data_IF_674182450014
#
_entry.id   IF_674182450014
#
_cell.length_a   1.000
_cell.length_b   1.000
_cell.length_c   1.000
_cell.angle_alpha   90.00
_cell.angle_beta   90.00
_cell.angle_gamma   90.00
#
_symmetry.space_group_name_H-M   'P 1'
#
loop_
_entity.id
_entity.type
_entity.pdbx_description
1 polymer ?
#
# COMPACT_ATOMS: atom_id res chain seq x y z
N UNK A 1 -0.56 -14.47 28.55
CA UNK A 1 0.86 -14.39 28.79
C UNK A 1 1.08 -12.70 28.27
N UNK A 2 2.26 -12.80 29.32
CA UNK A 2 3.28 -11.28 29.09
C UNK A 2 3.26 -11.28 27.72
N UNK A 3 3.14 -9.59 27.17
CA UNK A 3 4.33 -9.75 25.90
C UNK A 3 5.47 -9.77 26.32
N UNK A 4 6.53 -10.58 25.24
CA UNK A 4 7.87 -11.30 25.41
C UNK A 4 8.23 -9.13 25.48
N UNK A 5 9.63 -9.01 26.55
CA UNK A 5 10.42 -7.77 26.35
C UNK A 5 11.08 -7.66 24.64
N UNK A 6 11.50 -6.67 24.13
CA UNK A 6 12.15 -6.25 23.28
C UNK A 6 13.66 -6.44 23.77
N UNK A 7 14.72 -7.35 23.69
CA UNK A 7 15.88 -7.60 24.22
C UNK A 7 16.71 -6.86 23.23
N UNK A 8 16.80 -6.78 21.51
CA UNK A 8 17.72 -6.54 20.97
C UNK A 8 16.88 -5.73 19.26
N UNK A 9 17.59 -4.69 18.76
CA UNK A 9 17.07 -4.24 17.75
C UNK A 9 18.61 -4.38 16.85
N UNK A 10 17.55 -4.64 15.20
CA UNK A 10 18.61 -4.93 13.90
C UNK A 10 18.11 -3.58 13.57
N UNK A 11 19.87 -3.00 13.67
CA UNK A 11 20.06 -1.38 13.29
C UNK A 11 19.88 -1.19 11.67
N UNK A 12 19.07 -0.29 11.10
CA UNK A 12 18.95 0.08 9.62
C UNK A 12 18.89 1.41 9.97
N UNK A 13 20.00 1.86 8.87
CA UNK A 13 20.65 3.21 8.71
C UNK A 13 19.28 4.34 8.10
N UNK A 14 18.71 5.31 8.70
CA UNK A 14 17.78 5.89 8.32
C UNK A 14 18.64 7.55 7.85
N UNK A 15 17.69 7.73 7.01
CA UNK A 15 17.74 9.55 6.63
C UNK A 15 16.76 10.12 6.21
N UNK A 16 16.34 11.31 6.60
CA UNK A 16 15.22 12.12 6.15
C UNK A 16 15.59 13.15 4.75
N UNK A 17 14.67 12.78 3.94
CA UNK A 17 14.43 13.11 2.43
C UNK A 17 13.63 14.10 2.32
N UNK A 18 13.47 14.99 1.37
CA UNK A 18 12.71 15.70 0.83
C UNK A 18 13.27 17.32 0.44
N UNK A 19 12.18 18.19 0.81
CA UNK A 19 10.96 18.22 1.12
C UNK A 19 10.03 17.36 0.08
N UNK A 20 9.11 16.78 0.29
CA UNK A 20 8.26 16.42 -0.63
C UNK A 20 6.85 17.09 -0.56
N UNK A 21 7.05 17.84 -1.54
CA UNK A 21 5.82 18.61 -1.79
C UNK A 21 4.68 18.17 -2.41
N UNK A 22 3.60 18.07 -1.43
CA UNK A 22 2.65 17.81 -1.38
C UNK A 22 0.74 18.61 -1.72
N UNK A 23 0.30 18.06 -2.79
CA UNK A 23 -1.44 18.93 -2.99
C UNK A 23 -2.57 18.09 -3.32
N UNK A 24 -3.56 17.64 -2.17
CA UNK A 24 -4.11 17.04 -2.32
C UNK A 24 -5.40 17.14 -0.71
N UNK A 25 -6.64 16.40 -0.44
CA UNK A 25 -7.46 16.77 0.45
C UNK A 25 -6.64 16.33 2.06
N UNK A 26 -5.94 14.83 2.04
CA UNK A 26 -5.16 14.26 2.99
C UNK A 26 -3.79 15.23 3.49
N UNK A 27 -3.01 15.80 2.47
CA UNK A 27 -1.70 16.56 2.74
C UNK A 27 -1.66 17.25 1.87
N UNK A 28 -1.50 19.01 2.17
CA UNK A 28 -1.46 19.57 1.44
C UNK A 28 -0.20 21.12 2.11
N UNK A 29 1.44 21.21 1.43
CA UNK A 29 2.62 21.72 2.37
C UNK A 29 3.84 20.60 1.65
N UNK A 30 4.89 20.87 2.10
CA UNK A 30 6.35 20.23 2.46
C UNK A 30 6.13 19.26 3.34
N UNK A 31 6.62 17.95 3.09
CA UNK A 31 7.24 17.49 4.38
C UNK A 31 8.54 16.48 3.97
N UNK A 32 9.19 16.22 4.93
CA UNK A 32 10.82 15.63 5.23
C UNK A 32 9.56 14.01 5.69
N UNK A 33 10.30 13.16 4.57
CA UNK A 33 9.80 12.22 4.66
C UNK A 33 11.23 10.96 5.27
N UNK A 34 10.73 10.30 6.55
CA UNK A 34 12.25 8.74 6.78
C UNK A 34 11.96 7.54 6.05
N UNK A 35 13.47 7.45 5.59
CA UNK A 35 13.51 6.13 4.80
C UNK A 35 14.76 5.52 5.50
N UNK A 36 14.51 4.20 5.96
CA UNK A 36 15.46 3.06 6.96
C UNK A 36 15.88 2.35 5.74
N UNK A 37 16.78 2.36 5.49
CA UNK A 37 17.41 1.08 4.31
C UNK A 37 19.26 1.24 4.32
N UNK A 38 19.47 -0.06 3.58
CA UNK A 38 21.10 -0.37 3.21
C UNK A 38 21.39 -0.44 2.04
N UNK A 39 20.13 0.32 1.05
CA UNK A 39 21.05 0.64 0.16
C UNK A 39 20.91 2.49 0.04
N UNK A 40 22.03 2.83 0.11
CA UNK A 40 22.59 4.19 0.22
C UNK A 40 22.08 4.81 -1.03
N UNK A 41 22.08 4.41 -2.11
CA UNK A 41 21.65 5.54 -3.33
C UNK A 41 20.15 5.55 -3.44
N UNK A 42 19.58 4.93 -2.84
CA UNK A 42 17.93 5.22 -2.57
C UNK A 42 17.86 6.70 -1.73
N UNK A 43 18.28 7.47 -0.71
CA UNK A 43 18.15 8.57 -0.89
C UNK A 43 18.10 9.74 -1.06
N UNK A 44 19.69 9.69 -1.82
CA UNK A 44 19.48 10.89 -2.89
C UNK A 44 18.64 10.63 -4.46
N UNK A 45 18.44 9.39 -4.50
CA UNK A 45 17.48 9.22 -5.71
C UNK A 45 15.94 9.82 -5.52
N UNK A 46 15.73 9.49 -3.98
CA UNK A 46 14.31 10.01 -3.87
C UNK A 46 14.46 11.65 -3.67
N UNK A 47 15.67 12.16 -2.89
CA UNK A 47 15.59 13.36 -2.80
C UNK A 47 15.71 14.11 -4.15
N UNK A 48 16.21 13.72 -5.50
CA UNK A 48 16.43 13.97 -6.83
C UNK A 48 14.50 14.80 -6.96
N UNK A 49 13.81 13.33 -7.16
CA UNK A 49 12.37 13.41 -7.60
C UNK A 49 11.67 14.36 -6.67
N UNK A 50 12.19 14.48 -5.51
CA UNK A 50 11.31 15.29 -4.65
C UNK A 50 12.07 16.54 -4.82
N UNK A 51 12.66 17.02 -4.93
CA UNK A 51 13.43 18.31 -5.90
C UNK A 51 12.78 18.86 -7.18
N UNK A 52 12.52 17.80 -7.94
CA UNK A 52 11.84 17.53 -9.41
C UNK A 52 10.12 18.18 -9.14
N UNK A 53 10.01 17.03 -8.42
CA UNK A 53 8.73 17.54 -8.11
C UNK A 53 8.37 18.98 -7.20
N UNK A 54 8.91 19.44 -6.59
CA UNK A 54 8.19 20.51 -5.42
C UNK A 54 8.82 21.99 -6.88
N UNK A 55 9.81 21.77 -7.63
CA UNK A 55 9.90 22.89 -8.86
C UNK A 55 9.00 22.57 -9.77
N UNK A 56 8.21 21.51 -10.19
CA UNK A 56 6.88 20.93 -11.05
C UNK A 56 5.54 21.82 -10.31
N UNK A 57 6.14 22.38 -9.22
CA UNK A 57 4.37 22.72 -8.41
C UNK A 57 3.87 21.85 -7.39
N UNK A 58 4.70 20.30 -7.31
CA UNK A 58 4.08 19.61 -5.87
C UNK A 58 3.57 18.41 -6.65
N UNK A 59 3.34 17.18 -6.13
CA UNK A 59 2.14 16.06 -6.58
C UNK A 59 1.24 16.53 -6.02
N UNK A 60 0.40 16.00 -7.00
CA UNK A 60 -1.22 15.56 -6.50
C UNK A 60 -1.20 14.69 -5.78
N UNK A 61 -2.12 14.25 -4.89
CA UNK A 61 -2.63 12.86 -4.37
C UNK A 61 -4.18 12.90 -3.72
N UNK A 62 -4.36 11.57 -3.84
CA UNK A 62 -6.02 10.98 -3.67
C UNK A 62 -5.95 9.94 -2.80
N UNK A 63 -6.69 9.64 -2.14
CA UNK A 63 -7.06 8.10 -1.25
C UNK A 63 -8.23 8.17 -2.14
N UNK A 64 -8.40 7.28 -3.13
CA UNK A 64 -9.37 6.08 -3.80
C UNK A 64 -10.11 5.23 -3.08
N UNK A 65 -9.75 4.98 -2.46
CA UNK A 65 -10.13 3.40 -1.17
C UNK A 65 -9.36 3.42 -0.09
N UNK A 66 -10.13 2.91 0.87
CA UNK A 66 -9.73 2.48 2.18
C UNK A 66 -10.69 1.42 2.76
N UNK A 67 -9.38 0.33 2.75
CA UNK A 67 -10.78 -0.74 2.98
C UNK A 67 -9.51 -1.45 3.69
N UNK A 68 -9.48 -2.49 5.01
CA UNK A 68 -9.10 -3.83 4.97
C UNK A 68 -9.97 -5.19 4.88
N UNK A 69 -9.42 -6.13 4.65
CA UNK A 69 -9.74 -7.84 4.10
C UNK A 69 -9.59 -8.80 4.89
N UNK A 70 -10.09 -9.47 5.49
CA UNK A 70 -10.18 -11.10 5.81
C UNK A 70 -10.99 -12.37 4.96
N UNK A 71 -10.89 -13.23 4.44
CA UNK A 71 -11.31 -13.89 3.98
C UNK A 71 -11.53 -15.24 4.74
N UNK A 72 -12.57 -15.90 4.96
CA UNK A 72 -13.08 -17.16 5.74
C UNK A 72 -13.46 -17.77 4.86
N UNK A 73 -13.13 -19.15 5.25
CA UNK A 73 -13.79 -20.74 4.23
C UNK A 73 -14.11 -21.49 4.95
N UNK A 74 -15.38 -22.25 4.61
CA UNK A 74 -16.14 -23.06 5.01
C UNK A 74 -16.67 -23.75 4.14
N UNK A 75 -17.40 -24.86 4.70
CA UNK A 75 -17.77 -26.07 4.04
C UNK A 75 -19.09 -26.45 3.73
N UNK A 76 -20.11 -26.50 3.00
CA UNK A 76 -21.16 -27.01 3.23
C UNK A 76 -21.58 -28.49 2.95
N UNK A 77 -22.69 -29.30 3.05
CA UNK A 77 -22.73 -30.59 2.40
C UNK A 77 -22.48 -31.26 0.88
N UNK A 78 -22.88 -29.69 0.21
CA UNK A 78 -22.91 -30.03 -1.14
C UNK A 78 -22.64 -28.48 -1.73
N UNK A 79 -22.62 -28.08 -3.02
CA UNK A 79 -22.58 -27.02 -4.01
C UNK A 79 -23.98 -25.95 -3.77
N UNK A 80 -25.40 -27.30 -3.80
CA UNK A 80 -26.28 -26.50 -4.04
C UNK A 80 -26.83 -25.77 -2.59
N UNK A 81 -26.41 -26.20 -1.45
CA UNK A 81 -26.20 -25.87 0.10
C UNK A 81 -25.45 -24.79 0.24
N UNK A 82 -23.97 -24.34 -0.17
CA UNK A 82 -23.16 -23.62 -0.69
C UNK A 82 -23.74 -22.30 -0.92
N UNK A 83 -24.36 -22.46 -2.16
CA UNK A 83 -24.23 -21.38 -3.07
C UNK A 83 -26.05 -20.77 -1.86
N UNK A 84 -26.96 -21.77 -1.69
CA UNK A 84 -27.72 -20.97 -1.26
C UNK A 84 -27.65 -20.53 0.44
N UNK A 85 -27.04 -20.80 0.85
CA UNK A 85 -26.00 -20.02 2.36
C UNK A 85 -25.45 -18.77 1.98
N UNK A 86 -24.82 -18.62 0.69
CA UNK A 86 -24.02 -18.15 0.39
C UNK A 86 -24.83 -16.53 0.12
N UNK A 87 -26.64 -16.97 -0.51
CA UNK A 87 -26.71 -15.83 -1.11
C UNK A 87 -27.77 -15.34 0.18
N UNK A 88 -28.23 -16.05 1.39
CA UNK A 88 -28.79 -16.25 1.97
C UNK A 88 -27.78 -15.15 3.59
N UNK A 89 -26.77 -15.05 3.50
CA UNK A 89 -25.55 -14.70 4.50
C UNK A 89 -25.37 -12.99 3.37
N UNK A 90 -25.40 -12.56 2.32
CA UNK A 90 -24.91 -11.65 1.27
C UNK A 90 -26.76 -11.04 1.48
N UNK A 91 -27.86 -11.54 1.74
CA UNK A 91 -29.19 -10.40 1.83
C UNK A 91 -28.97 -10.11 3.46
N UNK A 92 -28.08 -10.10 4.23
CA UNK A 92 -28.22 -9.97 5.57
C UNK A 92 -27.08 -9.01 6.45
N UNK A 93 -26.53 -7.98 5.45
CA UNK A 93 -25.52 -7.13 5.78
C UNK A 93 -25.75 -6.11 7.58
N UNK A 94 -26.96 -6.15 7.65
CA UNK A 94 -27.43 -5.35 9.18
C UNK A 94 -27.00 -6.76 9.82
N UNK A 95 -27.12 -7.65 9.73
CA UNK A 95 -27.23 -8.61 10.95
C UNK A 95 -25.54 -9.28 10.89
N UNK A 96 -24.65 -8.77 10.09
CA UNK A 96 -23.29 -9.17 9.88
C UNK A 96 -22.62 -7.58 10.22
N UNK A 97 -23.20 -6.59 9.95
CA UNK A 97 -22.25 -5.51 10.87
C UNK A 97 -22.71 -5.47 12.33
N UNK A 98 -23.95 -5.72 12.57
CA UNK A 98 -24.27 -5.69 14.57
C UNK A 98 -23.43 -7.16 15.09
N UNK A 99 -22.83 -8.04 14.34
CA UNK A 99 -21.60 -9.06 14.77
C UNK A 99 -20.73 -8.39 15.15
N UNK A 100 -20.12 -7.77 13.70
CA UNK A 100 -19.02 -6.66 13.67
C UNK A 100 -18.58 -5.75 14.89
N UNK A 101 -19.77 -5.14 14.97
CA UNK A 101 -19.52 -3.74 16.28
C UNK A 101 -19.53 -4.65 17.48
N UNK A 102 -19.78 -6.01 17.89
CA UNK A 102 -19.25 -6.14 18.81
C UNK A 102 -17.99 -6.71 19.32
N UNK A 103 -17.31 -6.71 18.43
CA UNK A 103 -15.53 -6.23 18.21
C UNK A 103 -14.89 -5.29 18.18
N UNK A 104 -15.60 -4.68 18.11
CA UNK A 104 -14.28 -3.29 18.14
C UNK A 104 -15.85 -2.25 17.38
N UNK A 105 -15.40 -0.89 18.12
CA UNK A 105 -16.00 0.25 17.89
C UNK A 105 -15.42 0.63 16.42
N UNK A 106 -14.64 0.37 16.45
CA UNK A 106 -13.86 1.11 14.68
C UNK A 106 -14.22 0.22 13.77
N UNK A 107 -14.24 -0.68 13.95
CA UNK A 107 -14.45 -2.01 12.53
C UNK A 107 -15.89 -1.37 12.49
N UNK A 108 -15.86 -0.98 10.88
CA UNK A 108 -17.26 -1.13 10.06
C UNK A 108 -17.26 -2.34 8.67
N UNK A 109 -18.39 -2.92 8.60
CA UNK A 109 -18.35 -3.31 7.61
C UNK A 109 -18.55 -2.95 6.51
N UNK A 110 -17.87 -2.98 5.34
CA UNK A 110 -18.15 -2.21 3.78
C UNK A 110 -18.50 -3.11 3.04
N UNK A 111 -18.69 -4.36 3.07
CA UNK A 111 -18.87 -5.16 2.18
C UNK A 111 -18.55 -6.58 2.03
N UNK A 112 -19.28 -7.77 1.64
CA UNK A 112 -19.06 -9.08 1.21
C UNK A 112 -18.56 -9.64 -0.27
N UNK A 113 -17.67 -10.23 -0.30
CA UNK A 113 -17.49 -10.69 -1.59
C UNK A 113 -17.27 -12.44 -1.41
N UNK A 114 -18.40 -13.09 -2.42
CA UNK A 114 -18.40 -14.55 -2.01
C UNK A 114 -17.59 -15.35 -3.07
N UNK A 115 -17.08 -16.54 -3.27
CA UNK A 115 -16.50 -17.31 -4.06
C UNK A 115 -17.11 -18.85 -3.63
N UNK A 116 -17.12 -19.73 -4.30
CA UNK A 116 -17.88 -20.81 -4.50
C UNK A 116 -16.49 -21.80 -5.14
N UNK A 117 -16.43 -22.92 -4.92
CA UNK A 117 -15.35 -23.70 -5.29
C UNK A 117 -15.44 -25.45 -4.98
N UNK A 118 -16.88 -26.40 -5.84
CA UNK A 118 -17.74 -27.31 -5.36
C UNK A 118 -18.40 -27.02 -3.92
N UNK A 119 -18.20 -27.32 -2.98
CA UNK A 119 -18.69 -27.01 -1.91
C UNK A 119 -17.91 -25.99 -0.50
N UNK A 120 -17.07 -25.52 -1.36
CA UNK A 120 -16.45 -24.63 -0.18
C UNK A 120 -16.92 -23.52 -0.62
N UNK A 121 -17.22 -22.39 0.67
CA UNK A 121 -17.69 -21.27 0.74
C UNK A 121 -15.99 -20.01 1.21
N UNK A 122 -15.10 -19.02 0.01
CA UNK A 122 -14.97 -18.62 0.20
C UNK A 122 -15.68 -17.08 0.57
N UNK A 123 -15.62 -16.56 1.73
CA UNK A 123 -16.71 -15.05 2.15
C UNK A 123 -15.41 -14.25 2.48
N UNK A 124 -15.02 -13.33 1.67
CA UNK A 124 -13.89 -12.09 1.90
C UNK A 124 -14.76 -10.47 2.03
N UNK A 125 -14.75 -10.76 3.75
CA UNK A 125 -15.05 -9.49 4.37
C UNK A 125 -14.42 -8.64 4.18
N UNK A 126 -14.62 -7.20 4.10
CA UNK A 126 -14.44 -5.58 3.85
C UNK A 126 -14.78 -4.88 5.00
N UNK A 127 -13.63 -4.32 5.58
CA UNK A 127 -13.80 -3.56 6.34
C UNK A 127 -12.88 -2.28 6.64
N UNK A 128 -13.85 -1.40 7.31
CA UNK A 128 -12.78 0.27 7.45
C UNK A 128 -12.29 -0.09 9.10
N UNK A 129 -11.06 0.52 8.89
CA UNK A 129 -10.61 -0.30 10.45
C UNK A 129 -9.64 1.15 10.87
N UNK A 130 -10.03 2.60 10.76
CA UNK A 130 -10.06 3.58 11.14
C UNK A 130 -8.42 3.78 10.90
N UNK A 131 -7.43 4.64 11.82
CA UNK A 131 -6.26 4.29 11.76
C UNK A 131 -5.11 3.61 11.93
N UNK A 132 -6.17 1.41 12.28
CA UNK A 132 -4.78 0.52 12.04
C UNK A 132 -4.74 0.78 10.66
N UNK A 133 -3.64 -0.56 10.90
CA UNK A 133 -3.25 -0.95 9.77
C UNK A 133 -4.70 -2.61 9.35
N UNK A 134 -4.81 -2.31 10.76
CA UNK A 134 -6.44 -3.68 10.57
C UNK A 134 -6.23 -5.10 10.70
N UNK A 135 -4.83 -5.71 10.25
CA UNK A 135 -4.87 -7.34 10.59
C UNK A 135 -5.38 -7.71 11.85
N UNK A 136 -5.37 -7.51 12.95
CA UNK A 136 -5.69 -7.92 13.56
C UNK A 136 -7.45 -7.63 14.39
N UNK A 137 -7.88 -6.65 13.48
CA UNK A 137 -8.98 -6.12 14.24
C UNK A 137 -10.01 -6.85 13.05
N UNK A 138 -9.59 -6.81 11.56
CA UNK A 138 -10.47 -7.69 10.24
C UNK A 138 -10.20 -9.41 11.14
N UNK A 139 -9.45 -9.88 11.67
CA UNK A 139 -9.38 -11.13 11.76
C UNK A 139 -10.01 -11.40 13.28
N UNK A 140 -10.17 -10.63 14.08
CA UNK A 140 -11.19 -11.04 15.06
C UNK A 140 -12.69 -10.65 14.56
N UNK A 141 -12.79 -9.62 13.84
CA UNK A 141 -14.28 -9.86 13.46
C UNK A 141 -14.65 -10.56 12.35
N UNK A 142 -13.62 -11.31 11.52
CA UNK A 142 -14.26 -12.64 10.98
C UNK A 142 -14.46 -13.73 11.84
N UNK A 143 -13.34 -13.89 12.63
CA UNK A 143 -13.91 -15.24 13.44
C UNK A 143 -14.87 -14.87 14.36
N UNK A 144 -15.41 -13.75 15.14
CA UNK A 144 -16.73 -13.44 15.38
C UNK A 144 -17.77 -14.33 14.47
N UNK A 145 -17.71 -13.50 13.12
CA UNK A 145 -18.79 -13.75 12.05
C UNK A 145 -19.05 -15.26 12.10
N UNK A 146 -17.17 -15.82 12.06
CA UNK A 146 -17.55 -17.29 11.79
C UNK A 146 -18.17 -17.66 12.57
N UNK A 147 -18.17 -17.80 13.52
CA UNK A 147 -18.84 -18.46 14.87
C UNK A 147 -20.71 -18.27 14.78
N UNK A 148 -20.58 -16.91 14.15
CA UNK A 148 -22.15 -16.95 14.20
C UNK A 148 -22.38 -17.28 12.62
N UNK A 149 -21.87 -17.51 11.77
CA UNK A 149 -22.28 -18.32 10.86
C UNK A 149 -22.41 -19.80 10.78
N UNK A 150 -21.18 -20.25 11.76
CA UNK A 150 -21.77 -21.85 12.14
C UNK A 150 -23.02 -22.07 13.27
N UNK A 151 -23.11 -21.09 14.19
CA UNK A 151 -24.56 -21.16 14.63
C UNK A 151 -25.90 -20.89 13.73
N UNK A 152 -25.92 -20.06 12.86
CA UNK A 152 -27.06 -19.78 11.91
C UNK A 152 -27.16 -20.77 11.01
N UNK A 153 -26.21 -21.43 10.53
CA UNK A 153 -26.15 -22.52 9.22
C UNK A 153 -25.29 -23.73 9.77
N UNK A 154 -25.97 -24.71 10.38
CA UNK A 154 -25.46 -25.44 11.38
C UNK A 154 -25.32 -27.08 10.12
N UNK A 155 -25.82 -26.29 9.07
CA UNK A 155 -25.10 -27.58 8.26
C UNK A 155 -22.94 -26.70 7.26
N UNK A 156 -23.16 -26.00 8.27
CA UNK A 156 -21.68 -25.90 7.63
C UNK A 156 -20.48 -26.00 8.71
N UNK A 157 -19.62 -26.57 8.19
CA UNK A 157 -18.16 -27.16 8.95
C UNK A 157 -17.16 -26.09 9.01
N UNK A 158 -16.61 -25.30 9.47
CA UNK A 158 -15.59 -24.93 9.71
C UNK A 158 -14.51 -25.79 8.96
N UNK A 159 -13.54 -24.56 7.92
CA UNK A 159 -12.07 -25.24 7.24
C UNK A 159 -11.13 -24.57 7.76
N UNK A 160 -10.98 -22.80 7.59
CA UNK A 160 -10.16 -22.20 7.96
C UNK A 160 -10.33 -20.09 8.16
N UNK A 161 -10.17 -19.60 8.85
CA UNK A 161 -10.43 -18.36 9.55
C UNK A 161 -9.64 -17.97 8.51
N UNK A 162 -8.74 -18.06 7.13
CA UNK A 162 -8.20 -17.17 6.25
C UNK A 162 -8.22 -18.47 5.12
N UNK A 163 -9.06 -17.79 4.38
CA UNK A 163 -9.17 -18.60 3.33
C UNK A 163 -8.72 -18.09 2.08
N UNK A 164 -7.25 -17.26 2.37
CA UNK A 164 -6.34 -16.88 1.28
C UNK A 164 -7.07 -15.64 -0.77
N UNK A 165 -8.71 -16.33 -0.15
CA UNK A 165 -9.26 -15.06 -0.95
C UNK A 165 -9.16 -13.27 -0.60
N UNK A 166 -8.58 -13.15 0.51
CA UNK A 166 -7.79 -12.10 1.20
C UNK A 166 -6.59 -11.67 0.54
N UNK A 167 -5.90 -12.48 0.88
CA UNK A 167 -4.87 -12.65 0.09
C UNK A 167 -3.55 -11.98 0.94
N UNK A 168 -3.40 -12.14 1.94
CA UNK A 168 -2.59 -11.61 3.20
C UNK A 168 -1.36 -11.74 2.83
N UNK A 169 -0.20 -10.80 2.88
CA UNK A 169 0.91 -10.85 2.39
C UNK A 169 1.52 -11.51 1.10
N UNK A 170 0.43 -11.29 0.22
CA UNK A 170 0.56 -12.33 -1.22
C UNK A 170 0.80 -11.24 -2.86
N UNK A 171 1.04 -11.15 -3.58
CA UNK A 171 1.05 -10.67 -5.02
C UNK A 171 -0.06 -11.15 -5.64
N UNK A 172 -1.37 -10.85 -5.57
CA UNK A 172 -2.49 -11.94 -5.96
C UNK A 172 -3.43 -10.44 -6.77
N UNK A 173 -4.22 -10.71 -7.69
CA UNK A 173 -4.97 -9.94 -8.39
C UNK A 173 -6.56 -9.89 -7.92
N UNK A 174 -6.71 -10.23 -7.23
CA UNK A 174 -8.07 -9.86 -6.14
C UNK A 174 -7.61 -8.65 -5.42
N UNK A 175 -6.57 -8.84 -4.55
CA UNK A 175 -6.24 -7.49 -3.72
C UNK A 175 -6.38 -6.15 -4.82
N UNK A 176 -5.97 -5.58 -5.56
CA UNK A 176 -5.56 -4.56 -6.92
C UNK A 176 -6.43 -4.35 -7.09
N UNK A 177 -7.62 -5.72 -7.48
CA UNK A 177 -9.66 -5.35 -8.02
C UNK A 177 -10.22 -5.01 -7.12
N UNK A 178 -9.98 -5.81 -6.29
CA UNK A 178 -11.11 -5.62 -5.23
C UNK A 178 -10.95 -4.07 -3.69
N UNK A 179 -9.52 -3.91 -3.72
CA UNK A 179 -8.92 -2.88 -2.77
C UNK A 179 -8.66 -4.10 -1.16
N UNK A 180 -7.43 -4.16 -1.01
CA UNK A 180 -6.80 -4.18 0.32
C UNK A 180 -5.97 -3.18 0.68
N UNK A 181 -6.43 -2.44 1.74
CA UNK A 181 -5.32 -1.01 2.37
C UNK A 181 -6.07 0.06 1.31
N UNK A 182 -5.24 1.11 1.61
CA UNK A 182 -5.56 1.99 0.96
C UNK A 182 -4.98 1.99 -0.45
N UNK A 183 -6.01 2.45 -1.31
CA UNK A 183 -5.58 3.03 -2.74
C UNK A 183 -5.56 4.36 -2.92
N UNK A 184 -3.99 4.36 -3.64
CA UNK A 184 -3.63 5.95 -3.47
C UNK A 184 -3.26 6.21 -4.80
N UNK A 185 -3.17 7.10 -5.88
CA UNK A 185 -2.96 7.53 -6.77
C UNK A 185 -2.22 9.13 -6.55
N UNK A 186 -0.63 9.05 -6.86
CA UNK A 186 -0.33 10.28 -7.26
C UNK A 186 0.04 10.88 -8.36
N UNK A 187 0.11 12.34 -8.87
CA UNK A 187 0.74 12.67 -10.19
C UNK A 187 1.23 13.65 -9.57
N UNK A 188 1.78 13.98 -10.98
CA UNK A 188 2.46 15.26 -12.02
C UNK A 188 3.05 15.80 -13.01
N UNK A 189 2.97 16.99 -13.69
CA UNK A 189 3.56 17.19 -14.75
C UNK A 189 4.60 17.93 -14.70
N UNK A 190 5.77 17.35 -14.91
CA UNK A 190 6.68 17.98 -15.06
C UNK A 190 7.31 18.80 -16.18
N UNK A 191 7.42 20.09 -16.30
CA UNK A 191 8.16 20.83 -17.74
C UNK A 191 9.18 20.02 -18.28
N UNK A 192 9.54 20.17 -19.50
CA UNK A 192 10.27 19.71 -20.49
C UNK A 192 11.78 19.94 -19.78
N UNK A 193 11.95 21.63 -19.64
CA UNK A 193 13.25 21.81 -19.22
C UNK A 193 13.86 21.51 -17.79
N UNK A 194 13.06 20.86 -17.18
CA UNK A 194 13.20 20.26 -15.77
C UNK A 194 13.71 19.06 -15.61
N UNK A 195 12.94 18.28 -16.92
CA UNK A 195 13.34 16.74 -17.27
C UNK A 195 14.61 16.89 -17.98
N UNK A 196 15.26 17.52 -18.49
CA UNK A 196 16.40 17.71 -19.35
C UNK A 196 17.80 18.62 -18.29
N UNK A 197 17.21 19.59 -17.45
CA UNK A 197 18.02 20.19 -16.58
C UNK A 197 18.29 18.76 -15.03
N UNK A 198 17.04 18.35 -14.73
CA UNK A 198 17.48 18.09 -13.38
C UNK A 198 17.41 16.39 -13.33
N UNK A 199 16.47 15.79 -14.41
CA UNK A 199 16.46 14.51 -14.80
C UNK A 199 17.62 14.08 -15.92
N UNK A 200 18.36 14.79 -16.63
CA UNK A 200 19.00 14.50 -17.89
C UNK A 200 18.54 13.39 -19.01
N UNK A 201 17.23 13.48 -19.05
CA UNK A 201 16.39 13.18 -20.11
C UNK A 201 15.61 13.72 -20.45
N UNK A 202 14.11 13.32 -21.68
CA UNK A 202 13.17 14.16 -22.25
C UNK A 202 12.23 13.26 -21.28
N UNK A 203 10.64 13.82 -21.33
CA UNK A 203 10.19 13.42 -21.32
C UNK A 203 9.04 11.96 -22.43
N UNK A 204 9.58 11.97 -23.67
CA UNK A 204 9.17 11.20 -24.63
C UNK A 204 10.40 9.82 -24.08
N UNK A 205 11.70 10.11 -23.75
CA UNK A 205 12.25 8.79 -23.46
C UNK A 205 11.83 8.40 -22.13
N UNK A 206 11.47 8.85 -20.96
CA UNK A 206 10.89 8.14 -20.02
C UNK A 206 9.72 7.08 -20.63
N UNK A 207 8.35 7.71 -21.43
CA UNK A 207 7.44 7.20 -21.80
C UNK A 207 7.63 6.13 -22.46
N UNK A 208 8.59 6.37 -23.41
CA UNK A 208 8.88 4.82 -24.26
C UNK A 208 9.82 4.01 -22.96
N UNK A 209 10.53 3.94 -22.10
CA UNK A 209 11.26 3.18 -21.15
C UNK A 209 10.05 2.34 -20.54
N UNK A 210 9.27 3.38 -20.10
CA UNK A 210 7.96 3.27 -19.02
C UNK A 210 7.53 2.03 -19.72
N UNK A 211 6.83 2.16 -21.03
CA UNK A 211 6.33 1.03 -22.18
C UNK A 211 7.13 0.15 -21.88
N UNK A 212 8.18 0.00 -22.54
CA UNK A 212 8.49 -0.54 -22.57
C UNK A 212 9.52 -2.16 -21.57
N UNK A 213 9.56 -1.07 -20.55
CA UNK A 213 10.34 -1.84 -19.38
C UNK A 213 8.75 -2.23 -18.27
N UNK A 214 8.35 -1.30 -17.98
CA UNK A 214 7.82 -1.88 -16.86
C UNK A 214 6.18 -2.13 -17.40
N UNK A 215 5.93 -2.31 -18.61
CA UNK A 215 4.36 -2.43 -19.18
C UNK A 215 4.91 -3.30 -19.79
N UNK A 216 5.57 -3.69 -20.96
CA UNK A 216 6.04 -4.71 -21.80
C UNK A 216 6.65 -5.92 -21.00
N UNK A 217 7.84 -5.70 -20.61
CA UNK A 217 8.90 -6.74 -19.34
C UNK A 217 8.30 -6.89 -18.32
N UNK A 218 7.40 -6.39 -17.47
CA UNK A 218 7.12 -6.79 -16.45
C UNK A 218 5.86 -7.83 -17.12
N UNK A 219 4.84 -7.64 -18.18
CA UNK A 219 4.06 -8.62 -18.87
C UNK A 219 4.66 -9.91 -18.85
N UNK A 220 6.04 -9.67 -19.81
CA UNK A 220 6.82 -10.97 -20.35
C UNK A 220 7.42 -11.77 -19.28
N UNK A 221 7.60 -11.15 -17.51
CA UNK A 221 7.77 -11.69 -16.41
C UNK A 221 6.35 -12.20 -16.05
N UNK A 222 5.42 -12.18 -16.12
CA UNK A 222 4.29 -13.08 -15.68
C UNK A 222 3.98 -12.25 -14.30
N UNK A 223 4.32 -10.29 -14.08
CA UNK A 223 4.05 -10.05 -12.72
C UNK A 223 2.29 -9.48 -12.80
N UNK A 224 2.14 -9.86 -11.82
CA UNK A 224 0.70 -9.67 -11.40
C UNK A 224 -0.04 -8.32 -10.95
N UNK A 225 -0.48 -7.85 -11.65
CA UNK A 225 -0.45 -6.53 -11.23
C UNK A 225 0.06 -5.54 -10.95
N UNK A 226 1.08 -5.25 -11.70
CA UNK A 226 2.21 -4.63 -11.13
C UNK A 226 3.09 -4.31 -12.79
N UNK A 227 3.41 -2.77 -13.01
CA UNK A 227 4.02 -2.08 -13.63
C UNK A 227 4.94 -0.94 -12.99
N UNK A 228 5.98 -1.33 -12.55
CA UNK A 228 6.60 0.10 -11.93
C UNK A 228 8.06 -0.63 -11.95
N UNK A 229 9.16 -0.14 -11.82
CA UNK A 229 10.22 -0.08 -11.91
C UNK A 229 10.81 -0.82 -10.28
N UNK A 230 10.84 0.19 -9.26
CA UNK A 230 10.99 -0.25 -7.56
C UNK A 230 10.31 -0.26 -6.55
N UNK A 231 8.88 0.20 -6.56
CA UNK A 231 7.84 0.43 -5.67
C UNK A 231 8.64 -0.02 -4.32
N UNK A 232 9.15 -1.54 -4.19
CA UNK A 232 9.32 -1.98 -3.34
C UNK A 232 9.94 -1.97 -2.30
N UNK A 233 11.62 -0.82 -3.10
CA UNK A 233 12.80 -0.60 -2.38
C UNK A 233 12.16 1.14 -1.72
N UNK A 234 11.05 1.87 -2.03
CA UNK A 234 10.42 3.12 -1.46
C UNK A 234 10.16 2.45 0.01
N UNK A 235 8.74 1.98 -0.12
CA UNK A 235 8.23 0.93 0.76
C UNK A 235 8.85 0.45 1.68
N UNK A 236 9.57 -0.64 1.50
CA UNK A 236 10.34 -1.15 2.44
C UNK A 236 11.27 -0.15 3.26
N UNK A 237 11.84 0.99 2.99
CA UNK A 237 12.39 1.92 3.60
C UNK A 237 11.53 2.74 4.22
N UNK A 238 10.47 3.26 3.97
CA UNK A 238 9.28 3.71 4.43
C UNK A 238 8.45 3.38 5.52
N UNK A 239 8.49 1.93 5.61
CA UNK A 239 7.59 1.08 6.15
C UNK A 239 8.65 0.92 7.65
N UNK A 240 9.77 0.33 7.26
CA UNK A 240 10.63 0.11 8.69
C UNK A 240 10.88 1.78 9.33
N UNK A 241 11.28 2.71 8.88
CA UNK A 241 11.36 3.66 9.47
C UNK A 241 9.98 3.85 10.49
N UNK A 242 8.70 3.84 10.11
CA UNK A 242 7.17 4.31 10.46
C UNK A 242 6.96 3.50 11.20
N UNK A 243 7.81 2.17 11.42
CA UNK A 243 7.10 0.47 12.45
C UNK A 243 5.56 0.06 11.79
N UNK A 244 5.62 -0.04 10.11
CA UNK A 244 4.50 -1.13 9.67
C UNK A 244 4.99 -2.44 9.71
N UNK A 245 4.60 -2.85 9.15
CA UNK A 245 4.26 -4.82 8.86
C UNK A 245 5.34 -4.63 7.31
N UNK A 246 7.03 -4.92 7.80
CA UNK A 246 7.63 -4.87 6.44
C UNK A 246 6.70 -5.86 5.65
N UNK A 247 6.65 -7.01 6.08
CA UNK A 247 5.91 -8.19 4.95
C UNK A 247 4.84 -8.01 3.71
N UNK A 248 4.09 -6.46 4.39
CA UNK A 248 2.93 -5.90 3.39
C UNK A 248 3.52 -5.25 2.55
N UNK A 249 5.09 -5.23 1.99
CA UNK A 249 5.48 -4.94 1.14
C UNK A 249 5.26 -5.80 -0.19
N UNK A 250 4.91 -6.87 0.24
CA UNK A 250 4.41 -8.12 -0.79
C UNK A 250 3.41 -7.58 -1.70
N UNK A 251 2.54 -7.23 -1.56
CA UNK A 251 0.84 -6.72 -1.83
C UNK A 251 1.62 -5.32 -1.93
N UNK A 252 1.85 -4.33 -1.39
CA UNK A 252 1.93 -3.03 -1.34
C UNK A 252 2.86 -2.77 -2.36
N UNK A 253 3.67 -3.38 -3.36
CA UNK A 253 4.54 -3.17 -4.34
C UNK A 253 3.77 -3.47 -5.87
N UNK A 254 2.96 -3.79 -5.59
CA UNK A 254 1.72 -4.03 -7.07
C UNK A 254 1.00 -2.85 -7.11
N UNK A 255 1.39 -2.38 -8.36
CA UNK A 255 0.75 -0.90 -8.55
C UNK A 255 1.33 -0.90 -9.90
N UNK A 256 1.19 0.53 -10.54
CA UNK A 256 1.18 0.69 -11.89
C UNK A 256 1.88 2.56 -12.17
N UNK A 257 2.79 2.80 -12.60
CA UNK A 257 3.55 4.15 -13.76
C UNK A 257 2.80 4.02 -14.97
N UNK A 258 2.30 5.33 -14.46
CA UNK A 258 1.59 5.58 -16.18
C UNK A 258 2.19 7.24 -16.56
N UNK A 259 3.13 7.25 -17.63
CA UNK A 259 3.91 8.18 -18.43
C UNK A 259 3.05 8.69 -19.60
N UNK A 260 3.17 10.05 -19.99
CA UNK A 260 2.74 10.00 -21.11
C UNK A 260 3.43 11.86 -21.32
N UNK A 261 3.53 11.99 -22.58
CA UNK A 261 4.14 13.41 -22.83
C UNK A 261 2.77 13.90 -23.30
N UNK A 262 2.08 15.59 -22.38
CA UNK A 262 1.37 16.57 -22.84
C UNK A 262 1.95 17.49 -22.90
N UNK A 263 1.14 18.28 -24.08
CA UNK A 263 2.04 19.60 -24.61
C UNK A 263 3.31 19.83 -24.53
N UNK A 264 4.18 18.65 -24.43
CA UNK A 264 5.66 18.79 -24.60
C UNK A 264 6.38 18.18 -23.02
N UNK A 265 5.42 18.32 -22.38
CA UNK A 265 5.85 18.21 -20.83
C UNK A 265 6.07 16.53 -20.28
N UNK A 266 6.22 16.46 -19.23
CA UNK A 266 6.24 14.49 -18.61
C UNK A 266 4.96 15.05 -18.02
N UNK A 267 3.65 13.99 -18.47
CA UNK A 267 2.79 13.46 -17.19
C UNK A 267 3.59 12.36 -16.59
N UNK A 268 2.91 12.13 -15.16
CA UNK A 268 3.58 11.13 -14.47
C UNK A 268 3.21 11.03 -13.51
N UNK A 269 2.61 9.50 -13.22
CA UNK A 269 1.68 9.04 -11.93
C UNK A 269 2.07 7.44 -11.54
N UNK A 270 2.14 7.38 -10.05
CA UNK A 270 2.03 6.14 -9.15
C UNK A 270 0.76 5.70 -8.84
N UNK A 271 0.21 4.37 -9.12
CA UNK A 271 -1.02 4.40 -8.38
C UNK A 271 -0.11 2.60 -7.59
N UNK A 272 -0.87 2.99 -6.13
CA UNK A 272 -0.35 2.31 -5.12
C UNK A 272 -1.78 1.91 -4.54
N UNK A 273 -2.21 0.57 -5.13
CA UNK A 273 -3.89 -0.12 -4.71
C UNK A 273 -3.97 -0.39 -3.38
N UNK A 274 -2.46 -0.89 -2.72
CA UNK A 274 -2.72 -1.56 -1.71
C UNK A 274 -1.50 -1.35 -0.77
N UNK A 275 -1.79 -0.01 -0.56
CA UNK A 275 -0.74 0.30 0.73
C UNK A 275 -1.37 -0.23 1.81
N UNK A 276 -1.31 -1.20 2.58
CA UNK A 276 -1.03 -1.40 4.39
C UNK A 276 -0.24 -1.20 5.22
N UNK A 277 -0.86 0.49 5.77
CA UNK A 277 0.16 1.28 6.88
C UNK A 277 -1.57 1.79 7.75
N UNK A 278 -0.68 2.17 8.87
CA UNK A 278 -1.74 2.53 10.24
C UNK A 278 -0.82 3.53 10.75
N UNK A 279 -1.27 3.96 11.69
CA UNK A 279 -0.27 4.84 12.66
C UNK A 279 -0.40 4.65 14.38
N UNK A 280 -1.61 3.71 14.68
CA UNK A 280 -1.58 3.26 15.82
C UNK A 280 -1.35 1.36 15.84
N UNK A 281 -0.75 0.62 16.74
CA UNK A 281 -0.82 -1.10 16.81
C UNK A 281 0.94 -0.80 17.45
N UNK A 282 1.10 -1.85 17.63
CA UNK A 282 2.30 -2.54 18.27
C UNK A 282 3.78 -1.63 18.07
N UNK A 283 3.72 -1.85 16.31
CA UNK A 283 5.05 -1.57 15.85
C UNK A 283 5.53 -0.05 15.78
N UNK A 284 4.08 0.51 16.28
CA UNK A 284 4.14 2.55 15.77
C UNK A 284 4.07 2.84 16.96
N UNK A 285 4.45 2.28 18.22
CA UNK A 285 4.87 2.79 19.83
C UNK A 285 6.02 2.37 19.90
N UNK A 286 7.17 1.64 19.01
CA UNK A 286 8.21 1.71 19.27
C UNK A 286 9.06 3.46 19.24
N UNK A 287 9.77 3.88 19.97
CA UNK A 287 10.14 5.42 20.14
C UNK A 287 10.19 6.28 19.12
N UNK A 288 11.38 5.21 18.39
CA UNK A 288 11.88 5.71 16.89
C UNK A 288 10.66 5.66 16.05
N UNK A 289 9.62 4.46 15.95
CA UNK A 289 8.23 4.85 14.86
C UNK A 289 7.30 6.04 15.40
N UNK A 290 7.33 6.27 16.78
CA UNK A 290 6.55 6.87 17.19
C UNK A 290 6.99 8.29 16.76
N UNK A 291 8.21 8.86 17.47
CA UNK A 291 8.10 9.93 16.86
C UNK A 291 8.45 10.82 15.59
N UNK A 292 8.90 9.51 14.38
CA UNK A 292 8.84 10.12 13.32
C UNK A 292 7.14 9.93 12.68
N UNK A 293 6.25 9.20 13.44
CA UNK A 293 5.36 9.22 12.97
C UNK A 293 4.47 11.00 13.85
N UNK A 294 4.90 11.20 14.44
CA UNK A 294 4.75 12.07 15.25
C UNK A 294 5.06 13.79 14.13
N UNK A 295 6.36 13.67 13.94
CA UNK A 295 7.00 14.56 12.88
C UNK A 295 6.16 14.17 11.60
N UNK A 296 5.93 13.88 11.08
CA UNK A 296 5.02 13.11 10.00
C UNK A 296 3.79 13.67 10.07
N UNK A 297 3.30 14.44 11.42
CA UNK A 297 2.22 14.72 11.94
C UNK A 297 0.83 13.83 11.68
N UNK A 298 1.37 12.48 11.61
CA UNK A 298 0.06 11.09 11.89
C UNK A 298 -0.28 11.05 12.94
N UNK A 299 0.11 11.42 13.82
CA UNK A 299 -1.01 10.96 15.19
C UNK A 299 -1.07 12.60 15.52
N UNK A 300 -1.92 13.43 14.87
CA UNK A 300 -2.70 14.95 15.50
C UNK A 300 -3.81 14.12 15.82
N UNK A 301 -4.73 15.37 16.80
CA UNK A 301 -6.12 14.91 16.89
C UNK A 301 -6.73 15.29 15.61
N UNK A 302 -7.37 13.97 14.98
CA UNK A 302 -8.34 14.16 13.94
C UNK A 302 -9.25 12.99 13.91
N UNK A 303 -10.29 12.82 12.75
CA UNK A 303 -11.47 12.07 12.97
C UNK A 303 -10.58 10.77 12.03
N UNK A 304 -11.05 9.40 13.04
CA UNK A 304 -10.69 8.38 12.94
C UNK A 304 -10.68 7.57 11.35
N UNK A 305 -9.05 7.42 10.98
CA UNK A 305 -8.81 7.35 9.94
C UNK A 305 -7.74 8.01 9.19
N UNK A 306 -7.94 9.12 9.35
CA UNK A 306 -7.36 10.61 8.90
C UNK A 306 -5.61 10.15 8.74
N UNK A 307 -5.55 9.96 10.33
CA UNK A 307 -4.07 10.24 10.06
C UNK A 307 -3.06 8.57 9.09
N UNK A 308 -3.59 8.04 8.93
CA UNK A 308 -3.29 6.31 8.47
C UNK A 308 -3.64 6.95 6.75
N UNK A 309 -4.91 7.53 6.47
CA UNK A 309 -5.04 8.36 5.09
C UNK A 309 -3.27 9.42 4.55
N UNK A 310 -3.52 9.68 5.71
CA UNK A 310 -2.12 10.82 5.61
C UNK A 310 -0.56 10.08 5.16
N UNK A 311 -0.61 8.89 6.11
CA UNK A 311 0.75 8.33 6.11
C UNK A 311 0.63 7.48 4.73
N UNK A 312 -0.83 7.36 3.95
CA UNK A 312 -0.32 6.43 3.01
C UNK A 312 -0.35 7.35 1.53
N UNK A 313 -0.74 8.62 1.88
CA UNK A 313 -0.64 9.56 1.09
C UNK A 313 0.94 10.10 0.94
N UNK A 314 2.24 10.40 2.12
CA UNK A 314 3.34 10.69 2.19
C UNK A 314 3.88 9.85 1.79
N UNK A 315 3.78 8.43 1.92
CA UNK A 315 4.26 7.29 1.25
C UNK A 315 4.29 6.95 -0.18
N UNK A 316 3.04 7.07 -0.84
CA UNK A 316 2.95 7.23 -2.24
C UNK A 316 3.55 8.07 -2.89
N UNK A 317 3.50 9.52 -2.67
CA UNK A 317 4.36 10.38 -2.92
C UNK A 317 5.63 10.18 -2.83
N UNK A 318 6.18 9.48 -1.59
CA UNK A 318 7.76 8.98 -1.64
C UNK A 318 8.19 8.15 -2.81
N UNK A 319 7.14 7.23 -2.81
CA UNK A 319 6.81 5.92 -4.36
C UNK A 319 7.56 6.71 -5.48
N UNK A 320 6.66 7.89 -5.62
CA UNK A 320 6.63 8.26 -7.18
C UNK A 320 7.77 9.55 -6.98
N UNK A 321 8.33 9.81 -6.29
CA UNK A 321 9.61 10.58 -6.73
C UNK A 321 10.70 9.89 -6.68
N UNK A 322 11.10 8.10 -6.10
CA UNK A 322 11.80 7.15 -6.38
C UNK A 322 11.97 6.69 -7.62
N UNK A 323 10.32 6.69 -7.91
CA UNK A 323 10.09 6.14 -9.62
C UNK A 323 10.49 6.70 -10.68
N UNK A 324 10.33 8.16 -10.38
CA UNK A 324 10.18 9.57 -11.39
C UNK A 324 12.01 9.33 -11.56
N UNK A 325 12.78 9.37 -10.67
CA UNK A 325 14.24 9.65 -10.08
C UNK A 325 15.21 8.07 -10.95
N UNK A 326 14.45 7.00 -11.01
CA UNK A 326 15.01 5.66 -11.09
C UNK A 326 15.05 5.51 -13.04
N UNK A 327 13.26 5.87 -13.14
CA UNK A 327 13.19 5.72 -14.80
C UNK A 327 13.94 6.74 -15.60
N UNK A 328 14.15 7.75 -15.27
CA UNK A 328 15.52 8.91 -15.30
C UNK A 328 16.52 8.52 -15.88
N UNK A 329 17.04 7.79 -14.91
CA UNK A 329 18.06 7.62 -14.93
C UNK A 329 18.23 6.66 -15.68
N UNK A 330 17.92 5.28 -15.65
CA UNK A 330 17.58 4.12 -17.14
C UNK A 330 17.35 4.38 -18.43
N UNK A 331 17.05 5.93 -18.67
CA UNK A 331 17.11 6.24 -19.71
C UNK A 331 18.45 6.87 -20.41
N UNK A 332 19.50 6.74 -19.42
CA UNK A 332 20.80 7.27 -20.11
C UNK A 332 22.02 6.08 -20.00
N UNK A 333 22.83 5.35 -20.42
CA UNK A 333 23.55 4.40 -20.49
C UNK A 333 24.84 4.59 -19.30
N UNK A 334 24.90 4.06 -18.04
CA UNK A 334 25.83 4.40 -17.03
C UNK A 334 25.43 5.08 -16.06
N UNK A 335 24.71 5.75 -15.91
CA UNK A 335 24.37 6.76 -15.08
C UNK A 335 23.73 5.84 -13.76
N UNK A 336 22.76 4.77 -13.60
CA UNK A 336 22.45 4.05 -12.49
C UNK A 336 23.60 3.49 -11.85
N UNK A 337 24.46 2.81 -12.88
CA UNK A 337 26.00 2.06 -11.93
C UNK A 337 26.81 3.24 -11.57
N UNK A 338 27.08 4.17 -12.00
CA UNK A 338 27.94 5.71 -11.56
C UNK A 338 27.49 5.81 -10.30
N UNK A 339 25.89 5.98 -10.67
CA UNK A 339 25.64 6.26 -8.90
C UNK A 339 25.80 4.95 -7.47
N UNK A 340 25.72 4.05 -8.05
CA UNK A 340 26.24 2.81 -7.24
C UNK A 340 27.64 3.00 -6.37
N UNK A 341 28.26 2.86 -7.91
CA UNK A 341 29.66 2.53 -7.66
C UNK A 341 30.32 3.95 -6.52
N UNK A 342 29.68 4.99 -6.91
CA UNK A 342 30.01 6.37 -6.08
C UNK A 342 29.92 5.90 -4.86
N UNK A 343 28.55 5.51 -4.19
CA UNK A 343 27.70 5.52 -3.19
C UNK A 343 27.84 4.04 -2.42
N UNK A 344 28.66 3.20 -2.76
CA UNK A 344 28.68 1.18 -2.33
C UNK A 344 29.88 1.26 -2.07
N UNK A 345 30.82 1.69 -3.16
CA UNK A 345 32.24 1.66 -2.85
C UNK A 345 32.94 2.63 -1.77
N UNK A 346 33.54 1.77 -0.35
CA UNK A 346 33.66 2.69 0.77
C UNK A 346 35.30 1.75 0.35
#
# INVERSE_FOLDING_TARGET
MPTPEINEFAAVPLRWVGPVKITGPEVCGEVLVPLATYETPLWPSVQRGARVAALSGGIRAVVVDDRMTRSVLLEAPDAVEALRIADAVAARPADLQAVVVETSRYARLLGLHRQLVANLLYLRFEFQTGDAAGHNMVTAAADRLMDWLLREYPALRYVSISGNYCADKKATAVNGILGRGRNVITELTVPHKLCERYLKTTPAKIVELNIKKNLLGTLLAGGVRSANAHFANMLLAFYLATGQDAANIVEGSQGFVHAEVRNGDLYFSATLPNLIVGTVGRGKELDFARANLERLGCRADREPGANARRLAVLCAATVLCGELSLLAAQTNPHELMRAHLKLERV
#
